data_IF_779495092140
#
_entry.id   IF_779495092140
#
_cell.length_a   1.000
_cell.length_b   1.000
_cell.length_c   1.000
_cell.angle_alpha   90.00
_cell.angle_beta   90.00
_cell.angle_gamma   90.00
#
_symmetry.space_group_name_H-M   'P 1'
#
loop_
_entity.id
_entity.type
_entity.pdbx_description
1 polymer ?
#
# COMPACT_ATOMS: atom_id res chain seq x y z
N UNK A 1 7.59 19.18 -16.62
CA UNK A 1 6.40 18.74 -16.12
C UNK A 1 5.58 19.75 -15.39
N UNK A 2 4.21 20.22 -15.47
CA UNK A 2 3.80 20.73 -15.31
C UNK A 2 3.59 20.28 -13.24
N UNK A 3 3.18 21.10 -12.47
CA UNK A 3 2.95 20.45 -11.34
C UNK A 3 1.15 20.02 -11.45
N UNK A 4 0.21 20.74 -11.99
CA UNK A 4 -1.23 20.02 -12.47
C UNK A 4 -0.85 18.53 -13.14
N UNK A 5 0.14 18.50 -13.54
CA UNK A 5 0.09 17.22 -14.60
C UNK A 5 0.87 15.81 -13.96
N UNK A 6 2.12 16.46 -13.40
CA UNK A 6 2.72 15.22 -12.47
C UNK A 6 1.48 14.97 -10.89
N UNK A 7 0.88 15.97 -10.50
CA UNK A 7 -0.37 15.18 -9.87
C UNK A 7 -1.29 14.54 -10.39
N UNK A 8 -1.87 14.63 -11.22
CA UNK A 8 -2.86 13.79 -12.23
C UNK A 8 -2.00 12.22 -12.10
N UNK A 9 -0.55 11.92 -13.09
CA UNK A 9 -0.02 11.09 -13.04
C UNK A 9 0.24 10.48 -11.82
N UNK A 10 0.47 10.88 -10.87
CA UNK A 10 0.87 9.97 -9.68
C UNK A 10 -0.44 9.89 -8.93
N UNK A 11 -1.43 10.37 -9.42
CA UNK A 11 -3.01 9.59 -8.93
C UNK A 11 -3.21 8.54 -9.98
N UNK A 12 -3.26 8.86 -11.36
CA UNK A 12 -3.19 7.85 -11.94
C UNK A 12 -2.35 6.21 -11.57
N UNK A 13 -1.32 6.60 -11.75
CA UNK A 13 0.11 5.26 -11.44
C UNK A 13 -0.18 5.15 -9.49
N UNK A 14 -0.75 5.78 -8.36
CA UNK A 14 -0.40 4.85 -7.78
C UNK A 14 -1.85 4.08 -7.45
N UNK A 15 -2.91 4.84 -8.29
CA UNK A 15 -4.48 4.01 -8.06
C UNK A 15 -4.19 2.71 -8.81
N UNK A 16 -3.61 3.03 -9.96
CA UNK A 16 -3.26 1.34 -11.13
C UNK A 16 -2.24 0.32 -10.06
N UNK A 17 -1.30 0.99 -9.10
CA UNK A 17 -0.55 0.18 -9.11
C UNK A 17 -1.49 -0.22 -7.45
N UNK A 18 -2.05 0.33 -6.79
CA UNK A 18 -3.06 -0.26 -5.70
C UNK A 18 -4.02 -1.23 -6.09
N UNK A 19 -5.11 -0.86 -7.52
CA UNK A 19 -5.91 -1.87 -7.81
C UNK A 19 -4.51 -3.32 -8.23
N UNK A 20 -3.50 -3.26 -8.97
CA UNK A 20 -3.36 -4.31 -9.05
C UNK A 20 -2.69 -5.06 -7.86
N UNK A 21 -2.27 -4.76 -6.59
CA UNK A 21 -1.98 -5.12 -5.79
C UNK A 21 -3.47 -5.86 -5.02
N UNK A 22 -4.47 -5.38 -4.95
CA UNK A 22 -5.84 -5.22 -4.64
C UNK A 22 -6.34 -6.93 -5.42
N UNK A 23 -6.24 -6.79 -7.07
CA UNK A 23 -6.21 -7.70 -7.43
C UNK A 23 -5.47 -9.19 -7.28
N UNK A 24 -4.06 -8.51 -7.11
CA UNK A 24 -3.37 -9.91 -6.72
C UNK A 24 -3.67 -10.46 -5.32
N UNK A 25 -4.76 -10.07 -4.30
CA UNK A 25 -4.69 -10.13 -3.25
C UNK A 25 -6.36 -10.92 -3.61
N UNK A 26 -6.95 -10.41 -4.04
CA UNK A 26 -8.34 -11.40 -4.39
C UNK A 26 -7.96 -12.67 -5.04
N UNK A 27 -6.53 -12.66 -6.11
CA UNK A 27 -6.31 -14.02 -6.60
C UNK A 27 -6.25 -14.56 -5.45
N UNK A 28 -5.19 -14.49 -4.69
CA UNK A 28 -4.57 -15.06 -3.40
C UNK A 28 -5.71 -15.92 -2.63
N UNK A 29 -6.82 -15.09 -2.38
CA UNK A 29 -7.67 -15.38 -1.53
C UNK A 29 -8.15 -16.18 -2.54
N UNK A 30 -8.96 -16.41 -4.00
CA UNK A 30 -9.46 -17.39 -4.49
C UNK A 30 -8.74 -18.34 -4.71
N UNK A 31 -7.50 -18.18 -5.33
CA UNK A 31 -6.67 -19.45 -5.56
C UNK A 31 -6.09 -20.50 -4.33
N UNK A 32 -5.58 -19.62 -3.31
CA UNK A 32 -5.10 -20.71 -2.70
C UNK A 32 -5.70 -20.26 -0.73
N UNK A 33 -6.95 -19.81 -0.76
CA UNK A 33 -7.38 -19.41 0.44
C UNK A 33 -7.02 -18.60 1.80
N UNK A 34 -5.79 -17.53 0.96
CA UNK A 34 -4.97 -16.68 1.79
C UNK A 34 -5.97 -16.05 2.49
N UNK A 35 -6.30 -15.53 3.36
CA UNK A 35 -7.04 -14.22 3.83
C UNK A 35 -5.83 -12.91 3.87
N UNK A 36 -6.85 -12.03 3.19
CA UNK A 36 -6.00 -10.40 3.19
C UNK A 36 -5.79 -9.75 4.21
N UNK A 37 -5.64 -8.82 4.66
CA UNK A 37 -5.98 -7.52 5.31
C UNK A 37 -7.14 -7.25 4.71
N UNK A 38 -8.31 -7.03 6.22
CA UNK A 38 -9.37 -6.26 6.13
C UNK A 38 -8.75 -4.82 6.24
N UNK A 39 -9.13 -4.35 5.49
CA UNK A 39 -8.90 -2.25 5.08
C UNK A 39 -9.96 -1.73 6.52
N UNK A 40 -10.88 -2.45 6.61
CA UNK A 40 -11.59 -1.65 7.57
C UNK A 40 -10.73 -1.74 9.38
N UNK A 41 -9.80 -2.61 9.33
CA UNK A 41 -9.04 -2.32 10.54
C UNK A 41 -8.08 -1.21 10.40
N UNK A 42 -7.54 -0.50 9.35
CA UNK A 42 -7.06 0.91 8.87
C UNK A 42 -8.04 1.45 9.11
N UNK A 43 -8.98 1.46 8.63
CA UNK A 43 -9.87 2.99 9.10
C UNK A 43 -10.77 2.85 10.56
N UNK A 44 -10.53 1.94 11.24
CA UNK A 44 -10.55 1.51 12.71
C UNK A 44 -9.54 2.48 13.62
N UNK A 45 -8.11 2.15 12.76
CA UNK A 45 -7.09 2.54 13.67
C UNK A 45 -6.80 4.54 13.31
N UNK A 46 -7.21 4.96 11.98
CA UNK A 46 -7.42 6.42 12.23
C UNK A 46 -8.54 6.92 12.41
N UNK A 47 -9.79 6.06 12.47
CA UNK A 47 -11.22 6.54 13.60
C UNK A 47 -10.47 6.67 14.86
N UNK A 48 -9.80 6.27 15.54
CA UNK A 48 -9.22 6.00 17.04
C UNK A 48 -8.07 7.09 17.47
N UNK A 49 -7.39 7.51 15.90
CA UNK A 49 -6.51 8.35 15.91
C UNK A 49 -7.59 9.62 16.46
N UNK A 50 -8.24 10.04 15.87
CA UNK A 50 -9.16 11.48 16.15
C UNK A 50 -9.46 11.72 17.59
N UNK A 51 -8.92 10.61 18.53
CA UNK A 51 -9.48 10.43 19.47
C UNK A 51 -8.31 10.70 20.24
N UNK A 52 -7.04 10.15 19.96
CA UNK A 52 -5.79 10.70 20.42
C UNK A 52 -5.37 8.74 20.74
N UNK A 53 -5.49 7.77 20.32
CA UNK A 53 -5.33 6.48 20.40
C UNK A 53 -5.11 5.99 18.99
N UNK A 54 -3.27 6.33 19.10
CA UNK A 54 -2.38 6.02 17.78
C UNK A 54 -2.22 4.54 17.90
N UNK A 55 -1.71 3.89 18.87
CA UNK A 55 -1.70 2.53 19.39
C UNK A 55 -2.97 1.43 20.05
N UNK A 56 -2.52 0.23 19.63
CA UNK A 56 -3.36 -0.90 20.22
C UNK A 56 -3.23 -1.78 20.26
N UNK A 57 -3.61 -2.62 21.38
CA UNK A 57 -2.76 -3.72 22.21
C UNK A 57 -3.01 -5.13 20.75
N UNK A 58 -4.85 -4.86 20.81
CA UNK A 58 -5.03 -5.35 19.60
C UNK A 58 -5.82 -4.61 18.35
N UNK A 59 -5.86 -4.12 17.22
CA UNK A 59 -7.02 -3.47 16.56
C UNK A 59 -8.02 -4.81 16.34
N UNK A 60 -8.01 -5.81 16.10
CA UNK A 60 -8.91 -6.64 15.63
C UNK A 60 -10.09 -6.36 17.13
N UNK A 61 -9.78 -6.45 18.28
CA UNK A 61 -10.42 -6.24 19.74
C UNK A 61 -10.47 -5.02 19.80
N UNK A 62 -10.28 -3.70 19.31
CA UNK A 62 -10.77 -2.42 19.57
C UNK A 62 -12.42 -2.54 19.16
N UNK A 63 -12.86 -1.67 19.55
CA UNK A 63 -14.03 -1.26 19.00
C UNK A 63 -13.87 -0.84 17.98
N UNK A 64 -15.43 -1.34 16.95
CA UNK A 64 -15.41 -0.63 15.58
C UNK A 64 -16.06 0.99 15.82
N UNK A 65 -16.05 1.91 14.54
CA UNK A 65 -15.69 2.78 14.33
C UNK A 65 -17.22 3.16 13.11
N UNK A 66 -17.91 3.76 13.37
CA UNK A 66 -19.16 3.66 12.33
C UNK A 66 -18.22 4.37 10.95
N UNK A 67 -18.38 3.81 9.95
CA UNK A 67 -17.52 4.31 8.39
C UNK A 67 -16.17 3.20 7.85
N UNK A 68 -15.94 2.48 9.29
CA UNK A 68 -14.30 2.28 9.20
C UNK A 68 -13.99 1.39 8.25
N UNK A 69 -15.04 0.95 7.30
CA UNK A 69 -14.95 0.23 5.88
C UNK A 69 -14.54 1.00 4.76
N UNK A 70 -15.34 2.33 4.43
CA UNK A 70 -14.66 3.01 3.78
C UNK A 70 -13.82 4.02 3.81
N UNK A 71 -13.63 4.29 4.97
CA UNK A 71 -12.36 5.01 5.49
C UNK A 71 -11.08 4.22 5.51
N UNK A 72 -10.87 3.12 5.20
CA UNK A 72 -9.73 2.11 5.22
C UNK A 72 -9.94 2.11 3.75
N UNK A 73 -10.72 1.88 3.20
CA UNK A 73 -10.77 1.90 2.00
C UNK A 73 -9.94 3.27 0.70
N UNK A 74 -10.48 4.30 1.45
CA UNK A 74 -9.68 5.76 1.20
C UNK A 74 -8.55 5.57 1.50
N UNK A 75 -8.20 5.30 2.66
CA UNK A 75 -7.24 5.81 2.99
C UNK A 75 -6.13 5.06 2.36
N UNK A 76 -6.36 3.26 2.13
CA UNK A 76 -5.62 2.23 1.27
C UNK A 76 -4.76 3.41 -0.06
N UNK A 77 -6.29 3.46 -0.81
CA UNK A 77 -5.70 4.60 -2.02
C UNK A 77 -5.21 5.50 -1.75
N UNK A 78 -5.11 6.62 -1.14
CA UNK A 78 -4.46 7.90 -0.76
C UNK A 78 -3.30 7.27 -0.45
N UNK A 79 -3.11 6.57 0.55
CA UNK A 79 -1.28 5.75 0.50
C UNK A 79 -1.03 5.37 -0.53
N UNK A 80 -1.41 4.65 -0.96
CA UNK A 80 -0.83 4.39 -2.44
C UNK A 80 -0.74 5.33 -3.67
N UNK A 81 -1.66 6.36 -3.87
CA UNK A 81 -1.47 7.52 -4.33
C UNK A 81 0.20 8.17 -4.03
N UNK A 82 -0.01 8.71 -2.69
CA UNK A 82 1.43 9.09 -2.21
C UNK A 82 2.62 8.04 -2.46
N UNK A 83 2.40 6.82 -2.36
CA UNK A 83 4.01 5.88 -2.05
C UNK A 83 4.07 6.03 -4.31
N UNK A 84 3.29 6.14 -4.79
CA UNK A 84 3.61 6.81 -6.19
C UNK A 84 4.83 7.03 -6.53
N UNK A 85 4.74 8.64 -5.38
CA UNK A 85 5.99 9.05 -5.54
C UNK A 85 7.77 8.52 -5.43
N UNK A 86 7.58 7.65 -4.92
CA UNK A 86 9.24 6.94 -4.69
C UNK A 86 9.99 6.31 -5.80
N UNK A 87 9.05 5.59 -7.16
CA UNK A 87 10.30 5.59 -8.09
C UNK A 87 11.03 7.11 -8.52
N UNK A 88 10.27 8.14 -8.31
CA UNK A 88 10.68 9.64 -8.97
C UNK A 88 11.67 9.81 -7.72
N UNK A 89 11.60 9.55 -6.40
CA UNK A 89 12.42 9.66 -5.51
C UNK A 89 13.83 9.22 -5.59
N UNK A 90 13.62 7.73 -6.86
CA UNK A 90 14.73 6.90 -7.01
C UNK A 90 15.21 7.31 -8.39
N UNK A 91 14.86 7.63 -9.15
CA UNK A 91 15.06 7.40 -10.81
C UNK A 91 14.86 9.40 -11.55
N UNK A 92 14.44 10.18 -10.73
CA UNK A 92 13.68 10.98 -11.41
C UNK A 92 12.32 11.21 -11.81
N UNK A 93 11.92 12.63 -12.37
CA UNK A 93 11.04 12.66 -12.88
C UNK A 93 10.58 11.85 -14.28
N UNK A 94 11.51 12.17 -14.91
CA UNK A 94 11.48 11.46 -16.43
C UNK A 94 11.09 9.95 -16.35
N UNK A 95 11.53 9.03 -15.20
CA UNK A 95 10.92 7.83 -15.17
C UNK A 95 9.12 7.91 -15.25
N UNK A 96 8.52 8.86 -15.86
CA UNK A 96 7.38 8.49 -15.76
C UNK A 96 7.45 8.60 -17.30
N UNK A 97 7.81 9.34 -18.27
CA UNK A 97 8.03 8.96 -19.70
C UNK A 97 8.70 8.44 -20.06
N UNK A 98 9.39 7.76 -19.19
CA UNK A 98 10.58 6.34 -19.49
C UNK A 98 10.66 5.29 -18.51
N UNK A 99 9.27 4.79 -18.23
CA UNK A 99 9.20 3.51 -16.82
C UNK A 99 9.80 2.53 -17.29
N UNK A 100 10.82 2.54 -16.14
CA UNK A 100 11.41 1.17 -15.99
C UNK A 100 11.40 -0.10 -15.24
N UNK A 101 11.42 -1.08 -15.10
CA UNK A 101 11.19 -1.95 -13.60
C UNK A 101 11.89 -1.42 -12.13
N UNK A 102 13.12 -1.56 -12.30
CA UNK A 102 13.87 -1.73 -11.19
C UNK A 102 13.39 -0.38 -10.00
N UNK A 103 13.22 1.32 -10.84
CA UNK A 103 12.81 1.84 -9.61
C UNK A 103 11.72 1.35 -8.67
N UNK A 104 10.59 1.35 -9.58
CA UNK A 104 9.28 0.70 -9.30
C UNK A 104 9.30 -0.21 -8.16
N UNK A 105 9.91 -1.84 -8.40
CA UNK A 105 10.38 -2.72 -7.55
C UNK A 105 10.79 -1.98 -6.30
N UNK A 106 11.56 -1.67 -6.40
CA UNK A 106 12.47 -0.96 -5.39
C UNK A 106 11.89 0.15 -4.47
N UNK A 107 10.83 0.68 -5.37
CA UNK A 107 9.84 1.82 -4.29
C UNK A 107 8.71 0.74 -3.72
N UNK A 108 8.03 -0.03 -4.22
CA UNK A 108 7.28 -1.21 -3.77
C UNK A 108 7.70 -1.92 -2.96
N UNK A 109 9.25 -2.23 -2.71
CA UNK A 109 10.33 -3.09 -1.51
C UNK A 109 10.11 -1.78 -0.59
N UNK A 110 10.46 -0.75 -0.82
CA UNK A 110 10.45 0.34 0.67
C UNK A 110 9.68 0.83 1.12
N UNK A 111 8.54 0.54 0.37
CA UNK A 111 7.11 0.85 0.74
C UNK A 111 6.75 0.17 2.02
N UNK A 112 6.86 -1.33 2.10
CA UNK A 112 7.42 -2.33 3.41
C UNK A 112 7.45 -1.65 4.44
N UNK A 113 8.62 -0.53 4.38
CA UNK A 113 8.77 0.16 5.76
C UNK A 113 7.79 0.50 6.59
N UNK A 114 6.26 1.20 5.83
CA UNK A 114 5.25 1.61 6.73
C UNK A 114 4.60 0.24 7.43
N UNK A 115 4.58 -0.54 7.06
CA UNK A 115 3.60 -1.52 7.84
C UNK A 115 4.26 -1.87 8.77
N UNK A 116 5.44 -2.42 8.90
CA UNK A 116 6.41 -3.10 9.57
C UNK A 116 7.17 -2.31 10.55
N UNK A 117 6.99 -1.44 10.64
CA UNK A 117 7.77 0.19 11.65
C UNK A 117 6.35 0.76 12.02
N UNK A 118 5.31 0.81 11.45
CA UNK A 118 4.14 2.13 11.93
C UNK A 118 3.05 1.11 12.11
N UNK A 119 2.37 0.55 10.96
CA UNK A 119 0.88 -0.03 11.01
C UNK A 119 1.04 -1.12 11.81
N UNK A 120 2.12 -2.43 11.67
CA UNK A 120 1.77 -3.51 12.58
C UNK A 120 2.22 -3.37 13.84
N UNK A 121 3.24 -2.84 14.33
CA UNK A 121 3.20 -2.32 15.92
C UNK A 121 1.59 -1.47 16.24
N UNK A 122 1.28 -0.49 15.37
CA UNK A 122 0.31 0.21 16.00
C UNK A 122 -1.15 -0.51 16.05
N UNK A 123 -0.88 -2.14 15.12
CA UNK A 123 -2.16 -2.78 15.64
C UNK A 123 -1.51 -3.83 16.64
N UNK A 124 -0.69 -3.61 17.36
CA UNK A 124 -0.52 -4.54 18.37
C UNK A 124 0.38 -5.72 17.88
N UNK A 125 0.28 -6.00 16.50
CA UNK A 125 1.21 -7.08 16.44
C UNK A 125 2.77 -7.38 16.12
N UNK A 126 3.26 -6.19 16.73
CA UNK A 126 4.85 -5.87 16.68
C UNK A 126 5.82 -5.56 15.81
N UNK A 127 6.64 -5.03 16.05
CA UNK A 127 7.69 -5.02 14.56
C UNK A 127 7.94 -5.78 13.64
N UNK A 128 7.94 -5.67 12.70
CA UNK A 128 7.79 -6.33 11.55
C UNK A 128 6.92 -7.60 12.15
N UNK A 129 5.50 -7.93 12.47
CA UNK A 129 4.95 -8.40 12.60
C UNK A 129 4.87 -9.70 13.82
N UNK A 130 6.28 -9.22 14.70
CA UNK A 130 6.62 -10.02 15.96
C UNK A 130 6.31 -10.60 16.68
N UNK A 131 4.92 -10.24 16.97
CA UNK A 131 4.50 -10.49 18.47
C UNK A 131 2.44 -11.96 17.00
N UNK A 132 3.07 -11.63 15.96
CA UNK A 132 1.99 -12.78 15.55
C UNK A 132 2.57 -14.50 15.47
N UNK A 133 1.48 -15.56 15.19
CA UNK A 133 1.58 -16.82 15.44
C UNK A 133 2.44 -17.42 14.93
N UNK A 134 3.11 -16.31 13.34
CA UNK A 134 3.61 -16.76 12.64
C UNK A 134 4.58 -16.04 11.93
N UNK A 135 5.45 -15.36 12.66
CA UNK A 135 5.87 -13.87 12.26
C UNK A 135 6.81 -13.76 10.45
N UNK A 136 7.39 -15.14 9.93
CA UNK A 136 8.43 -15.61 9.10
C UNK A 136 7.16 -15.35 7.99
N UNK A 137 5.80 -16.12 8.44
CA UNK A 137 5.00 -16.12 7.00
C UNK A 137 4.53 -14.32 7.18
N UNK A 138 4.26 -13.99 7.88
CA UNK A 138 3.20 -12.12 8.38
C UNK A 138 4.61 -11.50 7.03
N UNK A 139 5.74 -11.52 7.49
CA UNK A 139 6.72 -10.84 6.68
C UNK A 139 6.43 -11.21 5.57
N UNK A 140 6.30 -12.27 4.98
CA UNK A 140 6.90 -12.54 3.93
C UNK A 140 5.62 -12.77 2.98
N UNK A 141 4.18 -12.40 3.09
CA UNK A 141 3.41 -12.22 2.82
C UNK A 141 3.41 -10.70 2.41
N UNK A 142 3.53 -9.28 3.34
CA UNK A 142 3.68 -8.22 3.15
C UNK A 142 4.73 -8.04 2.58
N UNK A 143 6.11 -8.61 2.12
CA UNK A 143 6.90 -8.05 1.03
C UNK A 143 5.87 -8.26 -0.33
N UNK A 144 5.68 -9.84 -0.58
CA UNK A 144 4.72 -10.19 -1.73
C UNK A 144 4.12 -9.26 -1.77
N UNK A 145 2.99 -8.40 -0.87
CA UNK A 145 1.69 -7.70 -1.51
C UNK A 145 2.82 -6.30 -1.77
N UNK A 146 3.54 -5.59 -1.64
CA UNK A 146 4.39 -4.15 -1.74
C UNK A 146 4.91 -4.35 -2.93
N UNK A 147 5.74 -6.05 -3.19
CA UNK A 147 6.10 -6.44 -4.32
C UNK A 147 5.25 -6.22 -5.63
N UNK A 148 4.08 -7.26 -5.51
CA UNK A 148 3.01 -6.70 -6.25
C UNK A 148 2.34 -5.24 -6.59
N UNK A 149 2.60 -4.46 -5.43
CA UNK A 149 2.27 -2.62 -5.81
C UNK A 149 3.75 -1.89 -6.37
N UNK A 150 5.00 -2.89 -6.47
CA UNK A 150 5.59 -2.39 -6.95
C UNK A 150 5.34 -2.85 -8.75
N UNK A 151 5.11 -4.18 -8.63
CA UNK A 151 4.77 -4.38 -10.34
C UNK A 151 3.54 -3.39 -10.91
N UNK A 152 2.54 -3.00 -10.16
CA UNK A 152 1.76 -1.94 -10.26
C UNK A 152 2.34 -0.77 -10.88
N UNK A 153 2.98 -0.28 -10.09
CA UNK A 153 4.07 1.08 -10.45
C UNK A 153 3.95 0.90 -11.88
N UNK A 154 4.69 0.13 -12.11
CA UNK A 154 5.63 -0.02 -13.28
C UNK A 154 4.76 -0.09 -14.42
N UNK A 155 3.56 -1.13 -14.37
CA UNK A 155 2.87 -1.15 -15.13
C UNK A 155 1.68 -0.40 -15.58
N UNK A 156 1.37 0.44 -14.56
CA UNK A 156 0.30 2.04 -14.74
C UNK A 156 1.14 3.05 -15.38
N UNK A 157 2.62 3.03 -15.01
CA UNK A 157 3.19 3.91 -15.80
C UNK A 157 3.59 3.29 -17.12
N UNK A 158 3.96 2.33 -16.98
CA UNK A 158 4.12 1.59 -18.39
C UNK A 158 2.81 2.12 -19.84
N UNK A 159 1.80 2.04 -19.14
CA UNK A 159 0.60 2.18 -20.23
C UNK A 159 0.46 3.38 -20.18
N UNK A 160 0.66 4.20 -18.94
CA UNK A 160 0.22 5.56 -19.31
C UNK A 160 1.16 6.53 -20.40
N UNK A 161 2.22 6.50 -20.06
CA UNK A 161 3.54 6.49 -21.28
C UNK A 161 3.56 6.20 -22.64
N UNK A 162 2.88 4.38 -22.68
CA UNK A 162 1.99 4.23 -24.05
C UNK A 162 1.03 5.21 -24.82
N UNK A 163 0.17 5.20 -23.61
CA UNK A 163 -1.27 6.14 -24.30
C UNK A 163 -0.75 7.96 -24.68
N UNK A 164 0.51 8.49 -23.94
CA UNK A 164 0.93 9.66 -23.93
C UNK A 164 1.79 9.62 -25.44
N UNK A 165 2.28 8.68 -26.14
CA UNK A 165 2.63 8.88 -27.65
C UNK A 165 1.73 8.56 -28.62
#
# INVERSE_FOLDING_TARGET
MSLPALLLDLLLIGTGATLVMDLWTLFRRRAFGIPSLDYALVGRWIGHMMHGRFGHASIVASAPVPGERALGWVAHYAIGIAFAALPLLIAGQGWIDAPTPLPALVAGLASVVAPFFVMQPAFGLGIAASRTPQPGVARRRSVVAHLSYGVGLYLAAYTLAALAR
#
